data_IF_302684495450
#
_entry.id   IF_302684495450
#
_cell.length_a   1.000
_cell.length_b   1.000
_cell.length_c   1.000
_cell.angle_alpha   90.00
_cell.angle_beta   90.00
_cell.angle_gamma   90.00
#
_symmetry.space_group_name_H-M   'P 1'
#
loop_
_entity.id
_entity.type
_entity.pdbx_description
1 polymer ?
#
# COMPACT_ATOMS: atom_id res chain seq x y z
N UNK A 1 -24.86 8.40 -13.17
CA UNK A 1 -26.04 8.03 -13.46
C UNK A 1 -26.95 7.47 -12.63
N UNK A 2 -27.90 8.60 -11.97
CA UNK A 2 -28.73 8.39 -10.57
C UNK A 2 -30.23 7.32 -11.70
N UNK A 3 -29.82 6.39 -11.71
CA UNK A 3 -31.27 5.61 -11.94
C UNK A 3 -32.43 6.26 -11.15
N UNK A 4 -33.36 6.81 -11.52
CA UNK A 4 -34.67 7.41 -10.47
C UNK A 4 -35.66 5.82 -11.69
N UNK A 5 -35.47 4.90 -11.71
CA UNK A 5 -36.68 4.11 -12.07
C UNK A 5 -37.75 4.17 -10.57
N UNK A 6 -38.43 4.96 -11.12
CA UNK A 6 -40.19 5.23 -10.47
C UNK A 6 -40.69 3.79 -10.74
N UNK A 7 -39.86 2.45 -9.85
CA UNK A 7 -41.19 1.51 -9.73
C UNK A 7 -41.99 1.45 -9.11
N UNK A 8 -43.69 0.82 -9.92
CA UNK A 8 -45.11 0.97 -10.11
C UNK A 8 -45.33 -0.22 -9.68
N UNK A 9 -45.08 -1.19 -9.78
CA UNK A 9 -45.77 -2.38 -9.59
C UNK A 9 -44.54 -3.70 -9.58
N UNK A 10 -45.15 -4.37 -8.41
CA UNK A 10 -44.92 -5.85 -7.93
C UNK A 10 -43.96 -6.67 -9.34
N UNK A 11 -44.33 -6.55 -10.02
CA UNK A 11 -43.71 -7.17 -11.26
C UNK A 11 -42.79 -6.52 -12.23
N UNK A 12 -43.24 -5.20 -11.76
CA UNK A 12 -41.34 -4.24 -12.49
C UNK A 12 -40.39 -4.41 -11.45
N UNK A 13 -40.50 -5.04 -10.10
CA UNK A 13 -39.73 -4.96 -8.97
C UNK A 13 -38.61 -6.02 -9.19
N UNK A 14 -39.09 -7.30 -9.64
CA UNK A 14 -38.96 -8.81 -9.80
C UNK A 14 -37.95 -8.70 -11.10
N UNK A 15 -38.15 -8.18 -12.33
CA UNK A 15 -37.58 -7.55 -13.26
C UNK A 15 -36.73 -7.14 -13.21
N UNK A 16 -36.12 -5.74 -12.32
CA UNK A 16 -35.03 -5.16 -11.92
C UNK A 16 -34.03 -6.09 -11.30
N UNK A 17 -34.34 -6.64 -10.43
CA UNK A 17 -33.62 -7.82 -9.52
C UNK A 17 -32.70 -8.58 -10.48
N UNK A 18 -33.48 -9.24 -11.73
CA UNK A 18 -33.31 -10.41 -12.67
C UNK A 18 -31.97 -9.70 -13.13
N UNK A 19 -32.34 -8.20 -14.23
CA UNK A 19 -31.85 -7.33 -14.91
C UNK A 19 -30.51 -7.08 -14.01
N UNK A 20 -30.20 -6.50 -12.83
CA UNK A 20 -28.94 -6.50 -11.84
C UNK A 20 -28.25 -7.58 -11.70
N UNK A 21 -28.94 -8.81 -11.27
CA UNK A 21 -28.02 -10.15 -11.42
C UNK A 21 -27.43 -10.46 -12.63
N UNK A 22 -28.01 -10.49 -14.08
CA UNK A 22 -27.66 -10.90 -15.28
C UNK A 22 -26.46 -9.41 -15.42
N UNK A 23 -26.71 -8.40 -15.35
CA UNK A 23 -25.59 -7.08 -15.57
C UNK A 23 -24.17 -7.83 -14.56
N UNK A 24 -24.43 -8.26 -13.35
CA UNK A 24 -23.15 -8.78 -12.69
C UNK A 24 -22.61 -10.12 -13.09
N UNK A 25 -23.53 -10.79 -13.42
CA UNK A 25 -22.85 -12.08 -13.99
C UNK A 25 -22.01 -12.21 -15.84
N UNK A 26 -22.75 -11.04 -16.22
CA UNK A 26 -21.86 -10.23 -17.35
C UNK A 26 -20.67 -10.41 -17.81
N UNK A 27 -20.36 -9.10 -16.40
CA UNK A 27 -19.22 -8.87 -15.91
C UNK A 27 -18.18 -9.71 -15.45
N UNK A 28 -18.53 -10.49 -14.79
CA UNK A 28 -17.62 -11.37 -14.45
C UNK A 28 -17.36 -12.67 -15.37
N UNK A 29 -18.21 -13.45 -16.10
CA UNK A 29 -17.78 -13.75 -17.14
C UNK A 29 -16.50 -13.61 -18.25
N UNK A 30 -16.43 -11.80 -18.82
CA UNK A 30 -15.66 -10.92 -19.12
C UNK A 30 -14.10 -11.27 -18.34
N UNK A 31 -14.29 -10.66 -16.91
CA UNK A 31 -13.16 -10.88 -16.25
C UNK A 31 -12.97 -12.87 -16.06
N UNK A 32 -13.23 -13.36 -16.10
CA UNK A 32 -12.89 -15.15 -16.20
C UNK A 32 -12.50 -15.61 -17.62
N UNK A 33 -12.81 -14.85 -18.95
CA UNK A 33 -12.26 -14.70 -19.65
C UNK A 33 -10.78 -14.26 -19.68
N UNK A 34 -10.20 -13.67 -18.76
CA UNK A 34 -8.62 -13.26 -18.97
C UNK A 34 -7.89 -13.86 -18.27
N UNK A 35 -8.47 -14.94 -17.19
CA UNK A 35 -7.69 -15.65 -16.29
C UNK A 35 -7.13 -15.16 -15.06
N UNK A 36 -7.99 -13.94 -14.40
CA UNK A 36 -7.29 -13.12 -13.27
C UNK A 36 -7.55 -13.75 -12.27
N UNK A 37 -6.22 -14.52 -11.32
CA UNK A 37 -6.68 -15.56 -10.25
C UNK A 37 -7.02 -13.87 -8.78
N UNK A 38 -6.24 -12.91 -8.82
CA UNK A 38 -6.46 -11.86 -7.88
C UNK A 38 -7.20 -10.69 -8.62
N UNK A 39 -8.24 -10.41 -8.35
CA UNK A 39 -9.03 -8.67 -8.02
C UNK A 39 -7.93 -8.28 -6.95
N UNK A 40 -7.13 -7.00 -7.10
CA UNK A 40 -6.98 -5.85 -6.38
C UNK A 40 -8.06 -4.42 -6.69
N UNK A 41 -8.76 -4.21 -5.94
CA UNK A 41 -9.60 -3.16 -5.76
C UNK A 41 -9.30 -1.72 -5.29
N UNK A 42 -8.69 -0.95 -5.71
CA UNK A 42 -8.71 0.76 -5.20
C UNK A 42 -9.83 0.84 -4.77
N UNK A 43 -9.48 1.70 -3.29
CA UNK A 43 -10.77 2.27 -2.83
C UNK A 43 -10.46 3.82 -3.36
N UNK A 44 -11.55 4.43 -4.12
CA UNK A 44 -11.82 5.27 -5.09
C UNK A 44 -12.07 6.53 -3.63
N UNK A 45 -12.96 5.83 -2.70
CA UNK A 45 -13.61 7.01 -1.40
C UNK A 45 -14.14 5.49 -0.55
N UNK A 46 -13.94 6.07 0.74
CA UNK A 46 -14.52 5.43 1.77
C UNK A 46 -16.10 5.37 1.91
N UNK A 47 -17.17 5.86 1.25
CA UNK A 47 -18.38 5.99 1.64
C UNK A 47 -18.80 5.18 0.93
N UNK A 48 -18.35 4.43 -0.28
CA UNK A 48 -19.45 3.75 -1.48
C UNK A 48 -18.71 2.22 -1.35
N UNK A 49 -19.48 1.23 -1.01
CA UNK A 49 -18.87 -0.39 -0.90
C UNK A 49 -18.71 -0.08 -2.53
N UNK A 50 -17.45 -0.78 -2.62
CA UNK A 50 -17.02 -1.31 -3.71
C UNK A 50 -17.40 -1.80 -4.88
N UNK A 51 -17.71 -3.23 -4.00
CA UNK A 51 -18.44 -4.27 -4.59
C UNK A 51 -19.78 -4.50 -3.81
N UNK A 52 -21.03 -4.66 -4.25
CA UNK A 52 -21.81 -5.61 -3.30
C UNK A 52 -21.65 -7.13 -3.12
N UNK A 53 -21.96 -7.70 -1.79
CA UNK A 53 -21.91 -8.78 -1.75
C UNK A 53 -21.82 -10.00 -2.47
N UNK A 54 -23.18 -10.00 -3.50
CA UNK A 54 -23.48 -10.62 -4.47
C UNK A 54 -22.34 -10.95 -5.10
N UNK A 55 -21.73 -10.03 -5.97
CA UNK A 55 -20.65 -10.00 -6.94
C UNK A 55 -19.86 -10.65 -6.11
N UNK A 56 -18.94 -10.70 -5.06
CA UNK A 56 -17.82 -11.10 -3.93
C UNK A 56 -18.19 -13.03 -4.14
N UNK A 57 -20.06 -13.41 -3.49
CA UNK A 57 -20.09 -14.36 -3.99
C UNK A 57 -19.74 -15.15 -4.99
N UNK A 58 -20.39 -15.18 -6.30
CA UNK A 58 -19.84 -15.13 -7.33
C UNK A 58 -18.50 -15.12 -8.14
N UNK A 59 -17.62 -14.21 -7.72
CA UNK A 59 -16.55 -14.46 -7.69
C UNK A 59 -15.76 -15.52 -7.40
N UNK A 60 -16.01 -15.40 -5.93
CA UNK A 60 -15.32 -17.06 -5.03
C UNK A 60 -15.72 -18.29 -5.41
N UNK A 61 -16.73 -18.20 -6.05
CA UNK A 61 -17.70 -19.42 -6.81
C UNK A 61 -16.45 -20.21 -8.17
N UNK A 62 -16.15 -18.48 -8.68
CA UNK A 62 -15.66 -18.98 -10.16
C UNK A 62 -13.80 -18.93 -9.63
N UNK A 63 -13.78 -18.87 -8.45
CA UNK A 63 -12.48 -19.07 -8.02
C UNK A 63 -11.50 -17.90 -8.53
N UNK A 64 -11.80 -16.35 -8.13
CA UNK A 64 -10.92 -15.21 -7.96
C UNK A 64 -11.38 -14.52 -6.69
N UNK A 65 -10.23 -14.63 -6.48
CA UNK A 65 -9.76 -13.67 -4.84
C UNK A 65 -9.82 -11.98 -4.99
N UNK A 66 -10.74 -11.57 -4.07
CA UNK A 66 -10.81 -10.51 -4.52
C UNK A 66 -10.33 -9.94 -2.82
N UNK A 67 -9.29 -8.51 -3.48
CA UNK A 67 -8.73 -8.02 -1.61
C UNK A 67 -9.58 -6.94 -1.96
N UNK A 68 -10.26 -6.81 -0.91
CA UNK A 68 -11.24 -4.94 -0.96
C UNK A 68 -10.36 -3.81 -0.12
N UNK A 69 -9.95 -3.03 -0.45
CA UNK A 69 -8.86 -1.96 0.15
C UNK A 69 -7.33 -1.97 0.33
N UNK A 70 -7.07 -2.00 -1.19
CA UNK A 70 -5.69 -1.86 -1.65
C UNK A 70 -5.39 -0.14 -1.54
N UNK A 71 -4.15 0.06 -0.61
CA UNK A 71 -3.67 1.47 -0.68
C UNK A 71 -2.61 1.65 -1.64
N UNK A 72 -2.35 2.83 -2.36
CA UNK A 72 -1.92 3.11 -3.72
C UNK A 72 -0.21 2.76 -3.79
N UNK A 73 0.15 2.75 -2.36
CA UNK A 73 1.73 2.03 -1.92
C UNK A 73 1.83 0.74 -2.12
N UNK A 74 0.91 -0.28 -2.06
CA UNK A 74 0.86 -1.44 -1.71
C UNK A 74 0.55 -1.85 -3.42
N UNK A 75 0.62 -0.99 -4.31
CA UNK A 75 0.36 -1.41 -5.79
C UNK A 75 1.73 -2.55 -6.32
N UNK A 76 1.98 -3.77 -6.50
CA UNK A 76 2.94 -3.98 -7.19
C UNK A 76 3.35 -4.30 -8.64
N UNK A 77 4.17 -3.17 -9.30
CA UNK A 77 4.22 -3.37 -10.26
C UNK A 77 3.21 -3.45 -11.79
N UNK A 78 1.83 -3.17 -11.36
CA UNK A 78 0.52 -3.67 -12.23
C UNK A 78 0.19 -1.89 -12.05
N UNK A 79 -0.26 -1.77 -13.90
CA UNK A 79 -0.61 -0.61 -14.40
C UNK A 79 -2.23 -0.54 -13.97
N UNK A 80 -2.77 0.38 -13.58
CA UNK A 80 -4.25 0.75 -12.64
C UNK A 80 -4.98 0.32 -13.70
N UNK A 81 -5.88 -0.40 -13.83
CA UNK A 81 -7.40 -0.56 -14.77
C UNK A 81 -8.18 0.41 -14.30
N UNK A 82 -8.81 1.17 -15.37
CA UNK A 82 -9.81 2.06 -14.93
C UNK A 82 -11.46 1.55 -15.41
N UNK A 83 -11.31 1.11 -16.25
CA UNK A 83 -12.61 0.81 -17.06
C UNK A 83 -12.18 -0.55 -17.39
N UNK A 84 -13.42 -1.87 -17.70
CA UNK A 84 -14.01 -3.02 -17.28
C UNK A 84 -12.79 -3.27 -19.15
N UNK A 85 -13.22 -2.90 -20.22
CA UNK A 85 -12.88 -3.04 -21.33
C UNK A 85 -11.54 -3.16 -21.43
N UNK A 86 -10.18 -2.66 -20.70
CA UNK A 86 -8.99 -2.70 -20.70
C UNK A 86 -8.09 -3.58 -19.83
N UNK A 87 -8.89 -4.67 -19.77
CA UNK A 87 -8.50 -6.04 -18.90
C UNK A 87 -7.96 -6.70 -20.07
N UNK A 88 -6.82 -6.44 -20.39
CA UNK A 88 -6.00 -7.09 -21.16
C UNK A 88 -4.65 -7.89 -20.20
N UNK A 89 -4.00 -9.22 -21.27
CA UNK A 89 -3.22 -9.91 -20.61
C UNK A 89 -1.82 -9.63 -20.02
N UNK A 90 -1.50 -7.79 -21.15
CA UNK A 90 -0.43 -7.61 -20.82
C UNK A 90 0.10 -6.74 -19.28
N UNK A 91 -1.41 -6.51 -18.84
CA UNK A 91 -1.26 -5.99 -17.30
C UNK A 91 -1.12 -6.92 -16.23
N UNK A 92 -0.95 -7.74 -16.54
CA UNK A 92 -1.09 -8.88 -15.35
C UNK A 92 0.18 -8.64 -14.87
N UNK A 93 0.55 -8.86 -13.29
CA UNK A 93 1.58 -8.57 -12.47
C UNK A 93 1.34 -10.24 -11.75
N UNK A 94 3.03 -10.97 -11.58
CA UNK A 94 2.86 -11.96 -11.79
C UNK A 94 3.17 -12.49 -10.12
N UNK A 95 2.40 -12.81 -9.68
CA UNK A 95 2.42 -13.33 -7.75
C UNK A 95 2.51 -14.43 -7.66
N UNK A 96 3.01 -15.02 -6.61
CA UNK A 96 3.50 -16.28 -6.75
C UNK A 96 3.07 -17.19 -5.09
N UNK A 97 2.55 -16.25 -4.51
CA UNK A 97 1.68 -16.51 -3.01
C UNK A 97 0.67 -15.68 -2.26
N UNK A 98 -0.59 -15.99 -2.44
CA UNK A 98 -1.37 -15.05 -1.85
C UNK A 98 -1.91 -15.28 -0.66
N UNK A 99 -2.11 -14.94 0.58
CA UNK A 99 -2.68 -15.75 1.83
C UNK A 99 -3.40 -14.57 2.43
N UNK A 100 -4.86 -15.07 2.29
CA UNK A 100 -5.81 -14.26 2.86
C UNK A 100 -5.87 -13.87 4.12
N UNK A 101 -5.25 -14.37 5.34
CA UNK A 101 -5.18 -14.18 6.88
C UNK A 101 -4.53 -13.04 7.12
N UNK A 102 -3.54 -12.62 6.21
CA UNK A 102 -2.40 -11.99 6.70
C UNK A 102 -2.79 -10.70 5.32
N UNK A 103 -3.26 -10.51 4.61
CA UNK A 103 -3.16 -9.68 3.31
C UNK A 103 -1.85 -9.77 2.54
N UNK A 104 -0.97 -10.68 2.77
CA UNK A 104 0.35 -11.25 1.73
C UNK A 104 0.22 -11.13 0.94
N UNK A 105 0.72 -10.36 0.14
CA UNK A 105 0.72 -10.90 -1.38
C UNK A 105 2.01 -10.56 -1.51
N UNK A 106 2.80 -12.35 -1.64
CA UNK A 106 4.40 -11.94 -1.95
C UNK A 106 4.33 -12.47 -3.23
N UNK A 107 5.20 -10.89 -3.72
CA UNK A 107 5.48 -11.39 -5.34
C UNK A 107 6.94 -11.74 -5.59
N UNK A 108 7.44 -12.40 -6.82
CA UNK A 108 8.74 -12.84 -7.07
C UNK A 108 9.21 -11.73 -6.69
N UNK A 109 10.62 -11.49 -6.04
CA UNK A 109 11.56 -10.58 -5.87
C UNK A 109 12.43 -9.99 -7.10
N UNK A 110 12.00 -8.62 -7.36
CA UNK A 110 12.33 -7.93 -8.60
C UNK A 110 13.17 -7.12 -7.39
N UNK A 111 14.39 -7.01 -8.20
CA UNK A 111 15.88 -6.32 -6.81
C UNK A 111 15.49 -4.65 -6.76
N UNK A 112 14.73 -4.22 -7.55
CA UNK A 112 14.71 -3.00 -7.39
C UNK A 112 13.44 -2.58 -6.09
N UNK A 113 11.96 -3.56 -5.71
CA UNK A 113 11.16 -3.44 -5.20
C UNK A 113 11.41 -3.33 -3.79
N UNK A 114 10.46 -2.34 -3.14
CA UNK A 114 10.47 -2.18 -1.58
C UNK A 114 10.39 -3.63 -0.86
N UNK A 115 10.75 -3.89 0.15
CA UNK A 115 10.52 -4.76 1.10
C UNK A 115 9.47 -4.31 1.83
N UNK A 116 8.57 -5.32 2.34
CA UNK A 116 7.39 -5.22 2.86
C UNK A 116 7.97 -6.14 4.35
N UNK A 117 7.56 -5.72 5.37
CA UNK A 117 7.82 -6.20 6.79
C UNK A 117 6.50 -6.13 7.17
N UNK A 118 6.33 -7.26 7.54
CA UNK A 118 5.48 -7.91 8.25
C UNK A 118 5.43 -7.87 10.28
N UNK A 119 5.03 -6.79 11.08
CA UNK A 119 5.28 -6.94 12.28
C UNK A 119 3.97 -7.49 13.14
N UNK A 120 3.78 -8.42 14.00
CA UNK A 120 2.97 -8.94 14.78
C UNK A 120 3.38 -9.00 15.78
N UNK A 121 2.12 -7.93 17.13
CA UNK A 121 2.54 -8.50 18.40
C UNK A 121 0.46 -8.55 18.60
N UNK A 122 0.39 -9.06 20.16
CA UNK A 122 -0.51 -9.35 20.89
C UNK A 122 -1.23 -8.15 21.08
N UNK A 123 -0.31 -6.93 21.30
CA UNK A 123 -1.06 -5.57 21.89
C UNK A 123 -0.44 -4.67 21.04
N UNK A 124 -1.24 -3.78 20.92
CA UNK A 124 -1.05 -2.28 20.01
C UNK A 124 0.13 -1.38 20.65
N UNK A 125 0.56 -1.09 21.62
CA UNK A 125 1.48 -0.89 22.83
C UNK A 125 3.06 -1.27 22.16
N UNK A 126 2.71 -2.67 22.28
CA UNK A 126 4.02 -3.44 21.74
C UNK A 126 4.34 -3.07 19.86
N UNK A 127 2.92 -3.75 19.39
CA UNK A 127 3.31 -3.11 17.83
C UNK A 127 4.07 -1.73 17.56
N UNK A 128 3.28 -0.66 18.28
CA UNK A 128 3.84 0.76 18.04
C UNK A 128 5.65 0.82 18.24
N UNK A 129 5.57 0.19 19.59
CA UNK A 129 7.01 0.19 20.10
C UNK A 129 7.63 -0.26 19.00
N UNK A 130 7.32 -1.84 18.59
CA UNK A 130 8.33 -2.58 17.66
C UNK A 130 8.49 -1.73 16.28
N UNK A 131 7.56 -1.07 15.88
CA UNK A 131 7.76 -0.23 14.71
C UNK A 131 8.61 0.63 14.87
N UNK A 132 8.78 1.35 15.90
CA UNK A 132 9.76 2.34 15.88
C UNK A 132 10.97 1.96 15.87
N UNK A 133 11.19 1.19 17.04
CA UNK A 133 12.36 0.32 16.75
C UNK A 133 12.97 0.10 15.75
N UNK A 134 12.44 -0.45 15.04
CA UNK A 134 12.56 -1.29 13.81
C UNK A 134 13.03 0.15 12.56
N UNK A 135 12.31 1.44 12.60
CA UNK A 135 12.23 2.50 11.89
C UNK A 135 13.70 3.19 12.36
N UNK A 136 14.15 3.32 13.88
CA UNK A 136 15.12 3.55 14.18
C UNK A 136 16.51 2.96 14.03
N UNK A 137 16.29 1.48 13.88
CA UNK A 137 17.36 0.87 13.65
C UNK A 137 18.05 1.14 11.64
N UNK A 138 16.68 1.02 10.65
CA UNK A 138 17.12 0.73 9.25
C UNK A 138 17.72 2.33 9.51
N UNK A 139 16.97 3.65 9.89
CA UNK A 139 17.27 4.73 9.80
C UNK A 139 18.99 4.45 9.87
N UNK A 140 19.34 4.25 10.87
CA UNK A 140 21.31 4.23 11.56
C UNK A 140 21.84 3.41 10.08
N UNK A 141 21.01 2.45 9.38
CA UNK A 141 21.78 1.66 8.79
C UNK A 141 21.85 2.27 7.33
N UNK A 142 20.59 2.98 7.06
CA UNK A 142 20.48 4.11 6.09
C UNK A 142 21.75 5.45 5.82
N UNK A 143 21.73 5.44 6.99
CA UNK A 143 22.45 6.77 7.76
C UNK A 143 24.26 6.34 6.93
N UNK A 144 24.49 5.18 7.54
CA UNK A 144 25.59 4.64 6.93
C UNK A 144 25.85 4.27 5.95
N UNK A 145 24.58 4.25 5.19
CA UNK A 145 25.17 4.23 3.47
C UNK A 145 25.31 5.15 2.84
N UNK A 146 24.63 6.53 3.62
CA UNK A 146 25.02 7.77 2.72
C UNK A 146 26.63 8.41 3.10
N UNK A 147 26.37 8.33 5.03
CA UNK A 147 27.93 8.69 5.18
C UNK A 147 28.67 7.91 5.80
N UNK A 148 29.77 7.83 5.78
CA UNK A 148 30.74 6.61 5.78
C UNK A 148 31.47 7.08 7.28
N UNK A 149 31.13 7.54 7.89
CA UNK A 149 31.66 8.34 9.01
C UNK A 149 30.86 7.95 10.24
N UNK A 150 31.15 7.67 11.54
CA UNK A 150 30.55 7.07 12.41
C UNK A 150 31.09 8.02 13.70
N UNK A 151 30.02 8.78 13.89
CA UNK A 151 30.45 9.82 15.10
C UNK A 151 30.19 9.10 16.36
N UNK A 152 30.86 8.86 16.97
CA UNK A 152 31.11 8.00 18.55
C UNK A 152 30.36 8.75 19.36
N UNK A 153 29.29 10.03 19.40
CA UNK A 153 28.63 10.46 20.75
C UNK A 153 28.72 9.62 22.21
N UNK A 154 29.74 9.13 22.81
CA UNK A 154 29.39 10.21 24.17
C UNK A 154 29.30 11.62 24.90
N UNK A 155 28.99 11.31 26.03
CA UNK A 155 29.08 13.28 25.94
C UNK A 155 30.37 14.04 26.25
N UNK A 156 31.21 13.26 25.49
CA UNK A 156 32.66 13.57 25.12
C UNK A 156 32.90 14.30 23.84
N UNK A 157 31.86 14.44 23.18
CA UNK A 157 31.53 15.15 21.85
C UNK A 157 31.06 16.20 21.95
N UNK A 158 30.08 16.60 22.80
CA UNK A 158 29.74 17.93 23.50
C UNK A 158 30.96 18.78 24.01
N UNK A 159 31.80 18.53 24.95
CA UNK A 159 32.65 19.36 25.55
C UNK A 159 33.73 19.36 24.75
N UNK A 160 34.23 18.18 23.25
CA UNK A 160 35.42 18.29 22.52
C UNK A 160 34.88 19.68 21.50
N UNK A 161 33.51 19.41 21.11
CA UNK A 161 32.78 20.62 19.81
C UNK A 161 32.88 21.76 20.63
N UNK A 162 32.40 22.16 21.69
CA UNK A 162 32.55 23.09 22.58
C UNK A 162 33.93 23.63 22.90
N UNK A 163 35.24 22.52 22.82
CA UNK A 163 36.17 23.40 23.42
C UNK A 163 36.83 23.48 22.18
N UNK A 164 36.30 23.50 20.93
CA UNK A 164 37.39 23.43 19.61
C UNK A 164 36.24 25.03 19.31
N UNK A 165 34.82 25.20 19.55
CA UNK A 165 34.26 26.09 18.57
C UNK A 165 34.53 27.43 19.60
N UNK A 166 34.87 27.15 20.83
CA UNK A 166 34.89 28.78 21.90
C UNK A 166 36.59 29.24 21.18
N UNK A 167 37.87 28.25 21.07
CA UNK A 167 38.83 29.31 20.18
C UNK A 167 38.97 29.46 18.77
N UNK A 168 38.27 29.00 18.07
CA UNK A 168 37.87 28.97 16.58
C UNK A 168 36.75 30.35 16.67
N UNK A 169 35.81 30.37 17.44
CA UNK A 169 34.90 31.79 17.54
C UNK A 169 35.96 32.83 17.95
N UNK A 170 36.75 32.71 18.57
CA UNK A 170 37.75 33.49 19.35
C UNK A 170 38.89 34.33 18.54
N UNK A 171 39.04 33.78 17.65
CA UNK A 171 40.18 33.57 16.66
C UNK A 171 39.39 34.71 15.32
N UNK A 172 38.44 33.81 15.07
CA UNK A 172 37.41 35.13 14.24
C UNK A 172 36.90 36.02 14.28
N UNK A 173 36.40 36.18 15.64
CA UNK A 173 36.70 37.62 16.15
C UNK A 173 37.97 38.64 16.24
N UNK A 174 38.81 38.00 16.62
CA UNK A 174 40.20 38.75 16.86
C UNK A 174 40.68 38.48 15.03
N UNK A 175 40.59 38.08 14.12
CA UNK A 175 40.81 38.09 12.47
C UNK A 175 39.59 39.50 12.30
N UNK A 176 38.63 39.57 12.61
CA UNK A 176 37.53 40.69 12.29
C UNK A 176 37.91 41.97 12.79
N UNK A 177 38.82 42.13 13.69
CA UNK A 177 39.03 43.40 14.55
C UNK A 177 40.27 43.99 13.80
N UNK A 178 40.94 43.54 13.10
CA UNK A 178 42.34 43.76 11.90
C UNK A 178 41.87 44.17 11.00
N UNK A 179 40.73 44.33 10.27
CA UNK A 179 40.45 44.73 9.29
C UNK A 179 39.15 45.98 9.86
#
# INVERSE_FOLDING_TARGET
MENTDIISDHAQVNRTIKEGRQYILNIIKEIKKTNYNLLLIQKKTILRDAIGDLAIHYLLRMKILVLKTVEREDILDCKPITSLDHFQQDMLGSIDLVEEKLRLITSVAHPDHPVSMLLRSSNKLELEQAARSVHDALFVIWYFVIERFVLISNILEENIVQSILVPMSAIRLATKQFD
#
